data_IF_770571043609
#
_entry.id   IF_770571043609
#
_cell.length_a   1.000
_cell.length_b   1.000
_cell.length_c   1.000
_cell.angle_alpha   90.00
_cell.angle_beta   90.00
_cell.angle_gamma   90.00
#
_symmetry.space_group_name_H-M   'P 1'
#
loop_
_entity.id
_entity.type
_entity.pdbx_description
1 polymer ?
#
# COMPACT_ATOMS: atom_id res chain seq x y z
N UNK A 1 12.20 37.23 21.45
CA UNK A 1 11.26 36.33 21.86
C UNK A 1 11.43 34.58 20.86
N UNK A 2 11.87 33.87 22.06
CA UNK A 2 11.68 32.94 20.60
C UNK A 2 10.63 31.97 20.45
N UNK A 3 10.35 32.58 19.10
CA UNK A 3 8.52 31.76 18.20
C UNK A 3 8.97 30.26 18.59
N UNK A 4 7.76 29.88 19.57
CA UNK A 4 7.64 28.41 19.90
C UNK A 4 7.31 27.69 18.45
N UNK A 5 8.25 27.07 17.53
CA UNK A 5 7.69 26.70 16.34
C UNK A 5 6.82 25.31 16.45
N UNK A 6 6.04 25.34 15.95
CA UNK A 6 4.85 24.62 15.97
C UNK A 6 4.93 23.14 15.69
N UNK A 7 5.05 22.22 16.62
CA UNK A 7 5.26 20.73 15.98
C UNK A 7 4.04 19.99 15.59
N UNK A 8 4.35 19.27 14.18
CA UNK A 8 3.56 18.96 13.27
C UNK A 8 3.20 17.25 13.40
N UNK A 9 2.37 16.56 13.61
CA UNK A 9 2.04 15.22 14.00
C UNK A 9 1.18 15.05 12.64
N UNK A 10 2.38 14.30 11.66
CA UNK A 10 1.29 13.61 10.55
C UNK A 10 1.04 12.09 10.83
N UNK A 11 -0.22 11.73 10.34
CA UNK A 11 -1.03 10.18 10.13
C UNK A 11 -0.90 9.74 8.63
N UNK A 12 0.05 8.87 8.05
CA UNK A 12 -0.03 8.46 6.83
C UNK A 12 -0.26 7.33 7.09
N UNK A 13 -1.78 6.99 5.94
CA UNK A 13 -1.56 5.65 6.19
C UNK A 13 -1.84 5.18 4.68
N UNK A 14 -1.64 3.73 4.71
CA UNK A 14 -1.31 3.18 3.43
C UNK A 14 -2.50 2.18 3.26
N UNK A 15 -3.24 2.85 2.41
CA UNK A 15 -4.76 2.27 2.82
C UNK A 15 -5.31 0.95 0.99
N UNK A 16 -5.49 0.04 1.50
CA UNK A 16 -6.03 -0.91 0.11
C UNK A 16 -6.72 -0.18 -0.40
N UNK A 17 -6.85 -0.23 -1.96
CA UNK A 17 -7.85 0.21 -2.99
C UNK A 17 -9.32 -0.02 -2.44
N UNK A 18 -9.70 -0.19 -1.19
CA UNK A 18 -11.02 -0.33 -0.79
C UNK A 18 -11.46 1.34 0.04
N UNK A 19 -12.71 1.29 -0.69
CA UNK A 19 -13.43 2.65 -0.32
C UNK A 19 -14.15 2.68 1.32
N UNK A 20 -14.58 1.46 1.49
CA UNK A 20 -15.02 1.11 2.84
C UNK A 20 -13.99 1.36 4.39
N UNK A 21 -12.67 1.10 4.08
CA UNK A 21 -11.51 1.33 4.52
C UNK A 21 -10.89 3.01 4.30
N UNK A 22 -11.17 4.12 3.40
CA UNK A 22 -10.67 4.77 3.20
C UNK A 22 -11.58 6.01 3.79
N UNK A 23 -13.16 5.80 3.93
CA UNK A 23 -13.94 6.25 4.60
C UNK A 23 -13.59 5.70 6.13
N UNK A 24 -13.15 5.12 6.50
CA UNK A 24 -13.41 4.54 7.84
C UNK A 24 -12.14 5.28 8.39
N UNK A 25 -11.12 5.29 7.80
CA UNK A 25 -9.64 6.49 8.23
C UNK A 25 -9.99 7.93 8.41
N UNK A 26 -10.82 8.63 7.15
CA UNK A 26 -11.69 9.50 7.27
C UNK A 26 -12.48 10.11 8.18
N UNK A 27 -13.22 9.33 8.25
CA UNK A 27 -14.29 9.62 9.80
C UNK A 27 -13.64 9.67 10.85
N UNK A 28 -12.26 8.24 11.64
CA UNK A 28 -11.81 8.78 12.38
C UNK A 28 -10.80 9.65 12.68
N UNK A 29 -10.10 9.97 11.85
CA UNK A 29 -8.93 11.39 11.72
C UNK A 29 -10.06 12.46 11.80
N UNK A 30 -11.13 12.84 11.01
CA UNK A 30 -12.04 13.95 10.88
C UNK A 30 -12.90 13.88 12.66
N UNK A 31 -12.84 13.24 13.60
CA UNK A 31 -12.86 13.35 14.66
C UNK A 31 -12.09 14.23 15.54
N UNK A 32 -10.56 13.82 15.18
CA UNK A 32 -9.55 14.03 15.94
C UNK A 32 -9.58 15.45 16.12
N UNK A 33 -9.94 16.12 14.75
CA UNK A 33 -9.73 17.54 13.97
C UNK A 33 -8.77 17.39 13.05
N UNK A 34 -7.86 16.67 12.60
CA UNK A 34 -7.13 16.36 11.46
C UNK A 34 -7.18 16.45 10.20
N UNK A 35 -6.43 17.79 8.91
CA UNK A 35 -7.24 17.79 7.70
C UNK A 35 -6.35 17.08 6.92
N UNK A 36 -7.41 16.45 6.15
CA UNK A 36 -7.07 15.60 5.21
C UNK A 36 -6.34 16.34 4.47
N UNK A 37 -4.67 15.63 3.99
CA UNK A 37 -4.16 15.83 2.90
C UNK A 37 -3.64 14.65 1.63
N UNK A 38 -3.87 15.35 0.63
CA UNK A 38 -4.22 14.47 -0.72
C UNK A 38 -3.04 14.26 -1.66
N UNK A 39 -2.78 13.12 -1.74
CA UNK A 39 -1.17 12.54 -2.37
C UNK A 39 -1.38 11.74 -3.30
N UNK A 40 -0.45 11.79 -4.56
CA UNK A 40 -0.69 11.00 -5.41
C UNK A 40 -0.83 9.75 -5.13
N UNK A 41 -1.37 8.50 -5.81
CA UNK A 41 -0.92 6.86 -5.39
C UNK A 41 0.30 7.10 -5.63
N UNK A 42 0.87 5.73 -5.24
CA UNK A 42 1.72 4.80 -5.61
C UNK A 42 2.10 4.39 -6.94
N UNK A 43 3.19 5.10 -8.15
CA UNK A 43 3.41 4.62 -9.01
C UNK A 43 3.52 2.97 -9.14
N UNK A 44 3.66 2.20 -8.38
CA UNK A 44 4.27 0.32 -8.39
C UNK A 44 3.19 0.16 -7.34
N UNK A 45 2.56 -0.91 -7.92
CA UNK A 45 1.55 -1.63 -7.02
C UNK A 45 2.57 -2.36 -5.32
N UNK A 46 1.91 -2.22 -4.87
CA UNK A 46 1.90 -2.84 -3.48
C UNK A 46 1.74 -4.42 -3.29
N UNK A 47 2.60 -5.01 -2.96
CA UNK A 47 2.04 -6.32 -2.28
C UNK A 47 1.42 -6.36 -0.69
N UNK A 48 0.32 -7.36 -0.77
CA UNK A 48 -0.02 -7.60 0.68
C UNK A 48 0.92 -8.36 1.29
N UNK A 49 1.63 -8.33 2.96
CA UNK A 49 2.36 -9.14 4.09
C UNK A 49 3.31 -8.85 3.11
N UNK A 50 4.26 -7.56 2.64
CA UNK A 50 5.40 -6.88 2.32
C UNK A 50 5.36 -6.06 3.31
N UNK A 51 6.79 -5.89 3.53
CA UNK A 51 7.22 -4.45 4.16
C UNK A 51 7.44 -3.20 3.60
N UNK A 52 7.25 -2.18 4.29
CA UNK A 52 7.47 -1.29 3.58
C UNK A 52 8.01 0.50 4.72
N UNK A 53 8.97 0.87 4.54
CA UNK A 53 8.97 2.10 5.09
C UNK A 53 9.14 3.22 4.50
N UNK A 54 9.00 4.07 5.47
CA UNK A 54 8.65 5.38 5.09
C UNK A 54 9.45 6.63 6.06
N UNK A 55 10.53 6.46 4.68
CA UNK A 55 11.52 7.64 5.16
C UNK A 55 11.68 9.27 4.68
N UNK A 56 12.33 9.94 5.45
CA UNK A 56 12.31 11.36 5.17
C UNK A 56 13.74 12.12 5.13
N UNK A 57 14.49 13.02 4.24
CA UNK A 57 15.56 13.64 4.91
C UNK A 57 15.28 14.88 5.92
N UNK A 58 14.09 15.11 6.54
CA UNK A 58 14.28 16.24 7.28
C UNK A 58 14.43 15.42 8.59
N UNK A 59 15.90 15.89 9.28
CA UNK A 59 16.31 15.63 10.31
C UNK A 59 15.69 15.85 11.74
N UNK A 60 14.63 16.82 11.69
CA UNK A 60 13.85 17.01 13.44
C UNK A 60 12.70 16.10 12.73
N UNK A 61 12.40 15.01 11.72
CA UNK A 61 11.26 14.41 11.52
C UNK A 61 11.84 12.59 12.71
N UNK A 62 10.53 12.55 13.20
CA UNK A 62 10.07 11.05 13.80
C UNK A 62 9.57 10.31 12.93
N UNK A 63 10.11 8.98 12.44
CA UNK A 63 9.26 8.43 12.36
C UNK A 63 9.08 6.61 12.61
N UNK A 64 7.49 6.72 13.57
CA UNK A 64 7.30 5.53 14.08
C UNK A 64 5.59 4.46 13.50
N UNK A 65 5.53 3.51 13.11
CA UNK A 65 6.92 2.25 13.05
C UNK A 65 8.12 3.03 11.81
N UNK A 66 9.31 2.57 11.85
CA UNK A 66 10.04 2.93 10.44
C UNK A 66 9.61 2.31 9.19
N UNK A 67 8.85 0.67 9.88
CA UNK A 67 8.84 -0.29 8.93
C UNK A 67 7.64 -0.64 9.32
N UNK A 68 6.78 -1.18 8.49
CA UNK A 68 5.31 -2.07 8.38
C UNK A 68 4.81 -2.74 7.79
N UNK A 69 4.63 -4.12 7.77
CA UNK A 69 3.73 -4.99 7.01
C UNK A 69 2.50 -4.44 6.56
N UNK A 70 2.45 -4.41 4.72
CA UNK A 70 1.12 -3.87 4.57
C UNK A 70 0.04 -4.79 4.61
N UNK A 71 -0.85 -4.86 5.61
CA UNK A 71 -2.05 -5.78 5.91
C UNK A 71 -3.49 -4.95 5.28
N UNK A 72 -4.92 -5.50 4.92
CA UNK A 72 -5.95 -5.60 4.69
C UNK A 72 -6.99 -5.32 5.56
N UNK A 73 -6.13 -4.53 6.75
CA UNK A 73 -6.65 -3.79 7.95
C UNK A 73 -6.47 -2.34 8.24
N UNK A 74 -7.00 -1.91 8.59
CA UNK A 74 -6.24 0.05 8.95
C UNK A 74 -5.59 0.12 9.93
N UNK A 75 -4.61 -0.57 10.13
CA UNK A 75 -3.32 -0.63 10.88
C UNK A 75 -2.50 -0.46 10.22
N UNK A 76 -2.15 0.22 9.14
CA UNK A 76 -1.48 0.67 8.15
C UNK A 76 -0.51 2.10 8.08
N UNK A 77 -0.71 2.43 9.32
CA UNK A 77 -0.13 3.85 9.72
C UNK A 77 0.94 3.93 10.58
N UNK A 78 1.68 5.39 9.69
CA UNK A 78 3.18 5.83 10.17
C UNK A 78 2.82 6.82 10.88
N UNK A 79 3.43 7.07 11.70
CA UNK A 79 3.65 8.93 12.49
C UNK A 79 4.51 9.28 12.35
N UNK A 80 4.46 10.16 11.95
CA UNK A 80 5.51 11.38 11.25
C UNK A 80 5.05 12.55 12.44
N UNK A 81 6.52 12.29 13.28
CA UNK A 81 6.42 13.95 14.52
C UNK A 81 7.46 14.86 13.96
N UNK A 82 7.17 15.54 13.74
CA UNK A 82 8.39 16.84 13.65
C UNK A 82 7.85 18.12 13.99
N UNK A 83 9.29 18.29 14.92
CA UNK A 83 9.66 19.02 16.49
C UNK A 83 9.35 20.83 15.70
N UNK A 84 10.04 20.98 13.89
CA UNK A 84 9.67 22.03 13.09
C UNK A 84 9.41 22.21 11.85
N UNK A 85 7.81 22.45 11.60
CA UNK A 85 7.25 22.05 10.88
C UNK A 85 7.54 23.97 9.90
N UNK A 86 8.49 24.17 9.89
CA UNK A 86 9.06 25.73 9.34
C UNK A 86 9.20 25.45 7.41
N UNK A 87 9.00 24.24 7.40
CA UNK A 87 9.76 23.82 5.63
C UNK A 87 9.18 22.61 5.52
N UNK A 88 8.85 22.32 4.21
CA UNK A 88 8.65 21.32 3.50
C UNK A 88 9.35 20.10 4.19
N UNK A 89 8.54 18.67 4.12
CA UNK A 89 8.70 17.81 4.50
C UNK A 89 8.36 16.76 2.95
N UNK A 90 9.89 16.46 2.28
CA UNK A 90 10.11 15.21 1.57
C UNK A 90 9.69 13.82 2.32
N UNK A 91 8.72 13.04 1.96
CA UNK A 91 8.58 12.14 2.37
C UNK A 91 9.14 10.44 1.13
N UNK A 92 9.36 9.90 1.29
CA UNK A 92 9.39 8.61 0.61
C UNK A 92 8.66 7.28 1.15
N UNK A 93 8.25 6.50 0.39
CA UNK A 93 7.80 5.07 0.91
C UNK A 93 9.23 4.27 -0.15
N UNK A 94 9.49 3.14 0.79
CA UNK A 94 10.64 2.16 0.29
C UNK A 94 9.90 0.99 0.67
N UNK A 95 10.42 0.02 -0.48
CA UNK A 95 10.36 -1.64 -0.52
C UNK A 95 11.37 -1.89 -0.31
N UNK A 96 12.04 -2.83 0.44
CA UNK A 96 13.62 -3.76 0.21
C UNK A 96 14.07 -3.59 -1.16
N UNK A 97 13.59 -3.62 -2.23
CA UNK A 97 14.21 -3.27 -3.48
C UNK A 97 14.23 -2.41 -4.14
N UNK A 98 13.24 -1.18 -3.97
CA UNK A 98 13.37 0.34 -4.32
C UNK A 98 12.34 0.99 -3.61
N UNK A 99 12.44 2.41 -3.85
CA UNK A 99 11.83 2.90 -3.50
C UNK A 99 10.80 3.49 -4.52
N UNK A 100 9.26 3.17 -3.72
CA UNK A 100 7.86 3.23 -4.64
C UNK A 100 7.28 4.36 -4.65
N UNK A 101 7.26 5.44 -3.76
CA UNK A 101 6.61 6.58 -3.98
C UNK A 101 7.56 7.65 -3.37
N UNK A 102 7.31 8.95 -3.69
CA UNK A 102 8.02 10.16 -3.53
C UNK A 102 7.06 11.29 -3.27
N UNK A 103 6.78 11.99 -2.41
CA UNK A 103 6.26 13.29 -2.41
C UNK A 103 6.52 14.19 -1.37
N UNK A 104 6.51 15.74 -1.53
CA UNK A 104 6.65 16.52 -0.70
C UNK A 104 5.07 17.35 -0.16
N UNK A 105 5.52 16.78 0.80
CA UNK A 105 4.24 17.46 1.50
C UNK A 105 4.85 19.38 2.13
N UNK A 106 4.06 20.45 1.62
CA UNK A 106 4.17 21.26 1.38
C UNK A 106 3.76 22.00 2.28
N UNK A 107 4.69 23.21 3.43
CA UNK A 107 4.40 24.10 4.46
C UNK A 107 2.61 24.50 4.37
N UNK A 108 2.55 25.23 3.32
CA UNK A 108 1.16 25.63 3.37
C UNK A 108 0.29 24.46 3.21
N UNK A 109 -0.11 23.31 3.08
CA UNK A 109 -1.10 22.45 2.93
C UNK A 109 -1.24 22.24 4.25
N UNK A 110 -0.59 22.19 5.32
CA UNK A 110 -1.15 22.56 6.83
C UNK A 110 -0.88 23.39 7.93
N UNK A 111 -0.83 24.91 7.55
CA UNK A 111 -0.69 26.23 7.75
C UNK A 111 -1.55 26.93 7.79
N UNK A 112 -2.87 26.09 6.60
CA UNK A 112 -4.26 26.84 6.33
C UNK A 112 -5.03 26.75 7.70
N UNK A 113 -5.18 27.72 8.24
CA UNK A 113 -6.00 27.53 9.73
C UNK A 113 -6.67 29.50 9.28
N UNK A 114 -6.90 29.37 8.82
CA UNK A 114 -8.59 30.38 9.24
C UNK A 114 -9.65 29.37 8.98
N UNK A 115 -10.93 29.41 10.21
CA UNK A 115 -11.55 28.98 10.35
C UNK A 115 -12.87 29.74 10.21
N UNK A 116 -13.04 29.81 8.22
CA UNK A 116 -14.21 30.19 7.66
C UNK A 116 -15.25 29.12 7.42
N UNK A 117 -16.49 29.38 8.01
CA UNK A 117 -17.03 27.89 7.20
C UNK A 117 -17.90 28.71 6.56
N UNK A 118 -17.79 27.63 4.91
CA UNK A 118 -18.61 28.68 3.95
C UNK A 118 -18.36 27.10 2.82
N UNK A 119 -19.37 26.74 2.10
CA UNK A 119 -19.42 25.41 2.00
C UNK A 119 -18.81 25.63 0.79
N UNK A 120 -18.61 23.86 -0.28
CA UNK A 120 -18.21 23.72 -1.21
C UNK A 120 -17.02 24.44 -2.37
N UNK A 121 -16.32 23.66 -2.34
CA UNK A 121 -15.44 24.06 -3.60
C UNK A 121 -14.31 23.21 -3.96
N UNK A 122 -14.03 22.53 -4.86
CA UNK A 122 -12.89 21.49 -4.84
C UNK A 122 -11.91 22.64 -5.05
N UNK A 123 -10.21 22.32 -4.71
CA UNK A 123 -9.59 22.40 -4.79
C UNK A 123 -8.28 22.05 -5.96
N UNK A 124 -8.64 22.25 -6.72
CA UNK A 124 -8.34 21.91 -8.25
C UNK A 124 -6.81 22.29 -8.21
N UNK A 125 -6.35 21.04 -8.24
CA UNK A 125 -4.85 20.69 -8.85
C UNK A 125 -4.40 21.22 -10.09
N UNK A 126 -3.90 22.48 -10.28
CA UNK A 126 -3.41 23.17 -11.38
C UNK A 126 -2.69 22.46 -11.69
N UNK A 127 -2.83 21.72 -12.73
CA UNK A 127 -1.62 20.41 -13.78
C UNK A 127 -1.24 21.82 -14.56
N UNK A 128 0.28 22.38 -14.58
CA UNK A 128 0.66 22.59 -16.10
C UNK A 128 1.81 21.73 -16.89
N UNK A 129 1.56 21.77 -17.81
CA UNK A 129 2.59 20.91 -18.45
C UNK A 129 3.62 21.88 -19.05
N UNK A 130 4.59 21.82 -19.86
CA UNK A 130 5.41 22.52 -20.65
C UNK A 130 6.80 21.59 -21.16
N UNK A 131 6.57 21.29 -21.93
CA UNK A 131 7.69 20.73 -22.89
C UNK A 131 9.11 21.76 -23.30
N UNK A 132 9.77 21.60 -23.50
CA UNK A 132 11.03 21.93 -25.30
C UNK A 132 11.63 23.15 -24.27
N UNK A 133 12.90 22.87 -24.22
CA UNK A 133 14.20 23.32 -25.07
C UNK A 133 15.11 22.27 -25.12
N UNK A 134 15.81 21.93 -25.84
CA UNK A 134 17.76 21.88 -25.87
C UNK A 134 18.06 23.04 -26.68
N UNK A 135 19.19 23.47 -26.49
CA UNK A 135 20.72 23.49 -27.10
C UNK A 135 21.93 22.74 -26.73
N UNK A 136 22.12 22.31 -27.12
CA UNK A 136 23.87 21.72 -27.95
C UNK A 136 24.71 22.98 -27.76
N UNK A 137 25.99 23.35 -27.44
CA UNK A 137 27.34 22.53 -27.68
C UNK A 137 28.22 22.88 -27.00
N UNK A 138 29.36 22.38 -26.65
CA UNK A 138 31.15 22.65 -26.95
C UNK A 138 32.08 21.61 -26.48
N UNK A 139 33.09 21.58 -27.09
CA UNK A 139 34.22 21.16 -26.79
C UNK A 139 34.38 19.99 -26.07
N UNK A 140 34.70 18.77 -26.85
CA UNK A 140 36.03 17.71 -26.38
C UNK A 140 37.31 18.13 -27.40
N UNK A 141 38.54 18.09 -26.52
CA UNK A 141 38.81 16.71 -27.40
C UNK A 141 39.71 15.73 -25.75
N UNK A 142 40.07 14.57 -25.81
CA UNK A 142 40.93 13.34 -26.24
C UNK A 142 41.79 13.28 -25.53
N UNK A 143 42.09 11.90 -24.72
CA UNK A 143 43.36 11.12 -24.71
C UNK A 143 43.24 9.87 -24.88
N UNK A 144 44.03 8.88 -25.57
CA UNK A 144 43.95 7.95 -26.13
C UNK A 144 44.29 6.81 -24.70
N UNK A 145 43.64 5.44 -24.90
CA UNK A 145 44.43 4.13 -24.87
C UNK A 145 43.81 3.12 -25.32
N UNK A 146 44.43 2.27 -25.78
CA UNK A 146 43.81 0.87 -26.86
C UNK A 146 44.54 -0.07 -25.49
N UNK A 147 44.10 -1.63 -25.63
CA UNK A 147 44.31 -2.55 -26.31
C UNK A 147 43.33 -3.62 -25.57
N UNK A 148 43.21 -4.69 -26.41
CA UNK A 148 42.33 -6.03 -26.15
C UNK A 148 43.13 -6.86 -25.32
N UNK A 149 42.34 -8.60 -25.15
CA UNK A 149 43.10 -9.69 -25.06
C UNK A 149 42.81 -10.41 -23.86
N UNK A 150 42.32 -11.20 -23.41
CA UNK A 150 41.92 -12.97 -24.51
C UNK A 150 41.39 -13.91 -23.49
N UNK A 151 40.53 -14.74 -23.76
CA UNK A 151 40.64 -15.84 -23.23
C UNK A 151 39.50 -16.69 -22.20
N UNK A 152 38.61 -17.24 -22.64
CA UNK A 152 37.38 -17.83 -21.78
C UNK A 152 37.97 -19.34 -21.74
N UNK A 153 37.16 -20.56 -21.31
CA UNK A 153 36.71 -21.07 -20.13
C UNK A 153 36.94 -21.54 -19.42
N UNK A 154 36.79 -22.58 -18.13
CA UNK A 154 36.04 -23.62 -17.90
C UNK A 154 35.70 -24.24 -16.19
N UNK A 155 35.02 -24.78 -15.94
CA UNK A 155 34.92 -25.97 -14.40
C UNK A 155 35.02 -25.71 -13.72
N UNK A 156 33.38 -25.03 -12.98
CA UNK A 156 33.16 -26.34 -12.55
C UNK A 156 32.98 -26.34 -11.01
N UNK A 157 32.24 -26.09 -9.79
CA UNK A 157 31.25 -27.05 -9.08
C UNK A 157 30.15 -26.24 -8.20
N UNK A 158 29.34 -27.19 -8.14
CA UNK A 158 28.59 -27.20 -7.26
C UNK A 158 28.57 -29.04 -6.42
N UNK A 159 28.36 -28.82 -5.22
CA UNK A 159 27.19 -29.04 -4.86
C UNK A 159 26.88 -28.95 -2.90
N UNK A 160 25.51 -28.17 -2.55
CA UNK A 160 24.15 -29.04 -2.86
C UNK A 160 23.77 -28.47 -0.98
N UNK A 161 22.48 -27.84 -0.84
CA UNK A 161 21.71 -28.32 0.27
C UNK A 161 22.05 -27.34 1.33
N UNK A 162 21.35 -26.32 1.59
CA UNK A 162 20.26 -26.15 2.47
C UNK A 162 19.04 -25.63 1.76
N UNK A 163 18.02 -26.05 0.98
CA UNK A 163 16.85 -25.61 0.01
C UNK A 163 16.28 -26.62 1.32
N UNK A 164 15.43 -25.70 2.27
CA UNK A 164 14.39 -26.43 3.14
C UNK A 164 13.25 -26.79 1.97
N UNK A 165 13.13 -28.02 1.78
CA UNK A 165 11.99 -28.25 1.07
C UNK A 165 10.87 -29.15 1.65
N UNK A 166 9.91 -27.79 1.52
CA UNK A 166 8.80 -27.86 1.58
C UNK A 166 7.35 -26.93 1.69
N UNK A 167 7.06 -26.29 0.76
CA UNK A 167 6.15 -25.78 0.29
C UNK A 167 5.45 -26.44 -1.43
N UNK A 168 5.59 -27.63 -1.17
CA UNK A 168 4.88 -28.79 -2.31
C UNK A 168 3.33 -28.45 -2.27
N UNK A 169 2.97 -26.97 -1.63
CA UNK A 169 1.38 -26.75 -1.44
C UNK A 169 1.12 -26.07 -3.03
N UNK A 170 0.43 -26.24 -4.10
CA UNK A 170 -0.19 -25.99 -4.99
C UNK A 170 -0.54 -24.41 -4.03
N UNK A 171 -0.02 -23.05 -4.46
CA UNK A 171 -0.97 -21.96 -3.62
C UNK A 171 -2.06 -21.89 -3.37
N UNK A 172 -2.45 -22.38 -2.29
CA UNK A 172 -4.32 -22.44 -2.14
C UNK A 172 -4.92 -21.27 -2.17
N UNK A 173 -4.14 -19.88 -2.94
CA UNK A 173 -4.44 -18.83 -3.51
C UNK A 173 -5.17 -19.39 -4.84
N UNK A 174 -4.04 -19.54 -5.64
CA UNK A 174 -4.54 -20.15 -7.12
C UNK A 174 -5.33 -21.12 -7.54
N UNK A 175 -5.76 -22.34 -6.50
CA UNK A 175 -6.42 -22.98 -6.54
C UNK A 175 -8.14 -22.53 -5.70
N UNK A 176 -7.89 -21.86 -5.00
CA UNK A 176 -9.07 -20.96 -5.11
C UNK A 176 -9.94 -20.25 -6.26
N UNK A 177 -8.88 -19.63 -7.04
CA UNK A 177 -9.05 -18.84 -7.85
C UNK A 177 -9.71 -19.30 -9.18
N UNK A 178 -9.10 -20.53 -9.52
CA UNK A 178 -9.73 -22.06 -10.28
C UNK A 178 -11.33 -21.87 -9.38
N UNK A 179 -11.32 -22.53 -8.77
CA UNK A 179 -12.58 -22.43 -7.84
C UNK A 179 -13.56 -21.55 -7.96
N UNK A 180 -13.28 -20.33 -8.15
CA UNK A 180 -14.50 -19.20 -8.07
C UNK A 180 -15.22 -19.15 -9.40
N UNK A 181 -14.85 -19.89 -10.50
CA UNK A 181 -15.86 -19.49 -11.16
C UNK A 181 -16.73 -20.37 -11.13
N UNK A 182 -16.61 -21.84 -10.80
CA UNK A 182 -17.59 -22.83 -10.66
C UNK A 182 -18.04 -22.32 -9.38
N UNK A 183 -17.76 -21.91 -7.79
CA UNK A 183 -18.36 -21.68 -6.95
C UNK A 183 -19.57 -20.24 -6.99
N UNK A 184 -18.92 -19.51 -7.97
CA UNK A 184 -20.29 -18.49 -8.09
C UNK A 184 -21.27 -18.96 -8.71
N UNK A 185 -21.43 -19.98 -10.00
CA UNK A 185 -22.15 -20.50 -10.43
C UNK A 185 -23.22 -21.48 -9.62
N UNK A 186 -22.55 -22.42 -8.88
CA UNK A 186 -23.02 -23.76 -7.78
C UNK A 186 -23.41 -23.14 -6.66
N UNK A 187 -23.22 -22.34 -5.74
CA UNK A 187 -23.28 -21.97 -4.54
C UNK A 187 -24.44 -21.45 -4.07
N UNK A 188 -25.26 -21.84 -3.11
CA UNK A 188 -26.84 -21.18 -3.25
C UNK A 188 -26.57 -19.83 -1.82
N UNK A 189 -27.11 -18.56 -2.02
CA UNK A 189 -27.10 -17.91 -0.82
C UNK A 189 -27.27 -18.02 0.01
N UNK A 190 -27.60 -18.73 0.73
CA UNK A 190 -27.78 -19.49 2.37
C UNK A 190 -26.39 -20.19 2.46
N UNK A 191 -25.55 -20.74 1.44
CA UNK A 191 -24.24 -21.29 2.03
C UNK A 191 -23.67 -20.08 2.02
N UNK A 192 -24.03 -19.16 0.96
CA UNK A 192 -22.69 -18.33 1.44
C UNK A 192 -22.64 -17.28 2.43
N UNK A 193 -23.89 -17.19 2.90
CA UNK A 193 -24.20 -16.57 4.66
C UNK A 193 -23.36 -17.06 5.55
N UNK A 194 -23.62 -19.04 5.21
CA UNK A 194 -23.43 -19.86 6.51
C UNK A 194 -21.41 -19.58 6.53
N UNK A 195 -20.88 -19.89 4.89
CA UNK A 195 -19.47 -19.41 4.97
C UNK A 195 -19.05 -17.94 6.02
N UNK A 196 -19.53 -16.92 5.29
CA UNK A 196 -19.23 -15.52 5.70
C UNK A 196 -19.92 -15.58 7.13
N UNK A 197 -20.40 -16.28 7.89
CA UNK A 197 -20.64 -16.35 9.61
C UNK A 197 -19.64 -17.01 9.97
N UNK A 198 -19.20 -18.37 9.44
CA UNK A 198 -18.18 -19.08 9.73
C UNK A 198 -16.64 -18.13 9.97
N UNK A 199 -16.38 -17.38 8.63
CA UNK A 199 -15.28 -16.51 8.39
C UNK A 199 -15.35 -15.72 9.67
N UNK A 200 -16.92 -14.76 9.75
CA UNK A 200 -16.60 -13.82 10.98
C UNK A 200 -16.52 -14.62 12.24
N UNK A 201 -16.91 -15.92 12.56
CA UNK A 201 -16.29 -16.66 13.91
C UNK A 201 -14.81 -16.82 13.93
N UNK A 202 -14.05 -17.17 12.93
CA UNK A 202 -12.48 -17.58 12.35
C UNK A 202 -12.08 -15.88 12.48
N UNK A 203 -12.27 -14.85 12.53
CA UNK A 203 -12.07 -13.94 12.88
C UNK A 203 -10.94 -13.39 11.21
N UNK A 204 -11.68 -13.89 10.30
CA UNK A 204 -10.82 -13.66 9.03
C UNK A 204 -11.48 -12.55 8.36
N UNK A 205 -12.82 -12.48 8.54
CA UNK A 205 -13.33 -11.26 7.98
C UNK A 205 -14.11 -10.42 9.35
N UNK A 206 -13.91 -8.81 9.29
CA UNK A 206 -14.35 -8.47 10.23
C UNK A 206 -16.22 -8.09 10.18
N UNK A 207 -16.51 -7.36 11.13
CA UNK A 207 -18.22 -7.30 10.96
C UNK A 207 -18.52 -5.84 9.79
N UNK A 208 -17.65 -5.51 9.81
CA UNK A 208 -17.87 -4.23 8.39
C UNK A 208 -17.93 -4.89 6.74
N UNK A 209 -16.71 -5.74 6.80
CA UNK A 209 -16.81 -6.77 5.60
C UNK A 209 -18.00 -7.61 5.44
N UNK A 210 -18.20 -8.21 6.72
CA UNK A 210 -19.27 -9.39 6.91
C UNK A 210 -20.31 -8.73 5.98
N UNK A 211 -21.10 -7.06 6.87
CA UNK A 211 -22.00 -6.66 5.92
C UNK A 211 -22.08 -6.25 4.89
N UNK A 212 -20.86 -5.31 4.52
CA UNK A 212 -20.80 -4.95 2.67
C UNK A 212 -20.91 -6.36 2.17
N UNK A 213 -20.22 -7.22 2.46
CA UNK A 213 -20.48 -8.77 1.39
C UNK A 213 -21.83 -9.14 1.11
N UNK A 214 -22.79 -8.67 2.44
CA UNK A 214 -24.14 -9.66 2.63
C UNK A 214 -24.93 -8.46 1.86
N UNK A 215 -24.99 -7.46 1.27
CA UNK A 215 -26.06 -6.26 0.82
C UNK A 215 -25.42 -6.75 -0.84
N UNK A 216 -24.57 -7.47 -1.26
CA UNK A 216 -24.00 -7.55 -2.62
C UNK A 216 -25.41 -8.48 -3.09
N UNK A 217 -25.36 -8.43 -4.28
CA UNK A 217 -26.15 -9.52 -5.44
C UNK A 217 -25.04 -10.84 -5.33
N UNK A 218 -26.03 -12.16 -5.43
CA UNK A 218 -25.58 -13.31 -5.01
C UNK A 218 -24.26 -13.57 -5.56
N UNK A 219 -23.79 -13.36 -6.88
CA UNK A 219 -22.75 -13.50 -7.72
C UNK A 219 -21.53 -12.76 -7.47
N UNK A 220 -21.87 -11.60 -7.06
CA UNK A 220 -20.89 -10.52 -6.56
C UNK A 220 -20.19 -11.30 -5.16
N UNK A 221 -21.29 -11.28 -4.36
CA UNK A 221 -21.11 -11.78 -3.08
C UNK A 221 -20.13 -13.20 -2.83
N UNK A 222 -19.94 -13.89 -3.60
CA UNK A 222 -19.76 -15.13 -4.11
C UNK A 222 -18.13 -14.92 -4.11
N UNK A 223 -17.74 -13.91 -5.21
CA UNK A 223 -16.43 -13.65 -6.00
C UNK A 223 -15.91 -12.79 -4.57
N UNK A 224 -16.45 -11.75 -3.81
CA UNK A 224 -15.72 -11.19 -2.44
C UNK A 224 -15.88 -12.20 -1.43
N UNK A 225 -16.25 -13.00 -1.64
CA UNK A 225 -16.51 -13.55 -0.17
C UNK A 225 -14.97 -14.33 -0.60
N UNK A 226 -14.17 -15.09 -1.70
CA UNK A 226 -13.47 -15.74 -2.43
C UNK A 226 -12.37 -14.93 -2.41
N UNK A 227 -12.63 -13.72 -2.62
CA UNK A 227 -11.26 -12.63 -2.92
C UNK A 227 -11.26 -12.19 -1.45
N UNK A 228 -11.98 -12.05 -0.64
CA UNK A 228 -11.69 -11.36 0.96
C UNK A 228 -10.97 -12.71 1.37
N UNK A 229 -10.99 -13.81 1.41
CA UNK A 229 -10.39 -14.68 1.93
C UNK A 229 -9.10 -15.00 0.94
N UNK A 230 -8.61 -15.03 -0.05
CA UNK A 230 -7.69 -15.01 -0.89
C UNK A 230 -7.02 -13.61 0.00
N UNK A 231 -7.29 -12.57 -0.23
CA UNK A 231 -6.99 -11.04 0.15
C UNK A 231 -5.87 -11.83 1.45
N UNK A 232 -6.90 -12.66 2.81
CA UNK A 232 -6.36 -12.90 3.83
C UNK A 232 -4.82 -13.55 4.47
N UNK A 233 -4.70 -14.60 3.13
CA UNK A 233 -3.58 -15.36 2.91
C UNK A 233 -3.76 -16.69 2.72
N UNK A 234 -2.64 -17.93 2.96
CA UNK A 234 -2.89 -19.30 2.50
C UNK A 234 -3.57 -19.69 3.29
N UNK A 235 -3.78 -20.02 5.27
CA UNK A 235 -4.12 -20.04 6.28
C UNK A 235 -5.93 -19.79 5.84
N UNK A 236 -6.65 -18.68 6.00
CA UNK A 236 -8.20 -18.99 5.08
C UNK A 236 -8.60 -19.23 4.52
N UNK A 237 -7.41 -19.01 2.97
CA UNK A 237 -8.00 -19.69 2.08
C UNK A 237 -7.96 -21.48 1.87
N UNK A 238 -6.80 -21.93 2.56
CA UNK A 238 -6.84 -23.76 2.53
C UNK A 238 -8.05 -23.83 3.57
N UNK A 239 -8.65 -22.85 4.81
CA UNK A 239 -9.57 -23.15 5.40
C UNK A 239 -11.25 -23.40 4.59
N UNK A 240 -11.23 -22.15 3.86
CA UNK A 240 -12.04 -22.18 2.71
C UNK A 240 -12.36 -23.44 1.57
N UNK A 241 -10.90 -23.76 1.18
CA UNK A 241 -10.78 -24.95 0.43
C UNK A 241 -11.65 -26.19 0.95
N UNK A 242 -11.25 -26.27 2.23
CA UNK A 242 -11.58 -27.72 2.90
C UNK A 242 -13.08 -27.30 3.19
N UNK A 243 -13.78 -26.56 3.56
CA UNK A 243 -15.20 -25.62 3.69
C UNK A 243 -16.04 -25.97 2.52
N UNK A 244 -15.76 -25.81 1.17
CA UNK A 244 -15.30 -25.88 0.27
C UNK A 244 -17.04 -27.06 -0.53
N UNK A 245 -18.27 -27.07 -0.56
CA UNK A 245 -19.27 -28.34 -0.73
C UNK A 245 -19.12 -28.94 -2.42
#
# INVERSE_FOLDING_TARGET
MKKHQAALTLHVYLVPPDEFQKQEVEKMENSYGSVRIIKPDPYKSMQLGDHYSLTTDKTDAMIQPSMRELRDDNNNLFEVFIRNADSDVPLRLESEKNTIWTCTIYKENYLSTDPTPGPSGAIQQRNVPTEDSIPTEDSVPAEESYSTEDSVPAEERIPAEDRDPSEDSVPAEKTLFSVRTEFVERVSDDVLNQLLDKLLEHRIINDGEMQSIRTKAKADKAREVIDTVRRKGTKPSALLIADLP
#
